data_IF_999758338682
#
_entry.id   IF_999758338682
#
_cell.length_a   1.000
_cell.length_b   1.000
_cell.length_c   1.000
_cell.angle_alpha   90.00
_cell.angle_beta   90.00
_cell.angle_gamma   90.00
#
_symmetry.space_group_name_H-M   'P 1'
#
loop_
_entity.id
_entity.type
_entity.pdbx_description
1 polymer ?
#
# COMPACT_ATOMS: atom_id res chain seq x y z
N UNK A 1 39.16 58.72 3.09
CA UNK A 1 38.71 57.43 3.62
C UNK A 1 36.86 57.26 3.17
N UNK A 2 37.06 56.32 2.62
CA UNK A 2 36.17 56.19 2.26
C UNK A 2 35.45 54.60 2.99
N UNK A 3 34.23 55.17 3.60
CA UNK A 3 34.24 54.49 4.93
C UNK A 3 33.25 52.69 4.74
N UNK A 4 34.65 52.14 4.68
CA UNK A 4 33.78 50.55 3.99
C UNK A 4 32.55 50.06 4.88
N UNK A 5 32.06 50.49 5.86
CA UNK A 5 31.84 49.79 6.71
C UNK A 5 29.82 50.25 6.48
N UNK A 6 29.73 50.77 5.61
CA UNK A 6 28.40 51.01 4.99
C UNK A 6 28.10 50.45 3.21
N UNK A 7 29.15 49.54 2.90
CA UNK A 7 28.78 48.91 2.38
C UNK A 7 28.46 47.23 2.22
N UNK A 8 29.05 46.68 3.56
CA UNK A 8 28.67 45.52 4.07
C UNK A 8 27.13 45.14 4.86
N UNK A 9 26.23 46.29 4.63
CA UNK A 9 25.25 46.45 5.10
C UNK A 9 24.22 46.06 3.57
N UNK A 10 24.65 46.56 2.92
CA UNK A 10 23.64 46.47 1.81
C UNK A 10 23.55 45.18 0.98
N UNK A 11 25.20 44.37 1.43
CA UNK A 11 24.85 43.03 0.39
C UNK A 11 24.42 42.30 1.62
N UNK A 12 23.96 42.59 2.95
CA UNK A 12 23.29 40.90 3.41
C UNK A 12 21.69 41.41 3.51
N UNK A 13 21.33 42.23 2.99
CA UNK A 13 19.98 42.51 2.98
C UNK A 13 19.39 42.04 1.18
N UNK A 14 19.98 42.05 0.33
CA UNK A 14 19.63 40.74 -0.65
C UNK A 14 19.65 39.53 -0.87
N UNK A 15 20.77 39.12 0.28
CA UNK A 15 20.83 37.50 0.04
C UNK A 15 19.64 36.88 0.87
N UNK A 16 18.74 37.25 1.60
CA UNK A 16 17.51 36.63 2.91
C UNK A 16 16.30 36.72 1.79
N UNK A 17 16.26 37.14 1.13
CA UNK A 17 14.44 37.37 0.16
C UNK A 17 14.64 36.08 -0.76
N UNK A 18 15.22 34.52 -0.99
CA UNK A 18 15.69 34.14 -1.88
C UNK A 18 15.34 32.67 -1.50
N UNK A 19 14.77 32.37 -0.09
CA UNK A 19 14.20 31.16 0.69
C UNK A 19 13.12 30.64 1.07
N UNK A 20 12.51 31.55 0.66
CA UNK A 20 10.64 30.68 0.83
C UNK A 20 9.85 30.91 -0.14
N UNK A 21 10.33 30.00 -1.52
CA UNK A 21 9.47 29.64 -2.41
C UNK A 21 9.64 27.86 -2.39
N UNK A 22 9.42 27.64 -1.80
CA UNK A 22 9.36 26.04 -1.32
C UNK A 22 8.29 25.17 -1.13
N UNK A 23 7.11 25.76 -0.57
CA UNK A 23 5.94 24.89 -0.43
C UNK A 23 5.22 24.87 -1.95
N UNK A 24 5.78 23.36 -2.21
CA UNK A 24 4.63 22.55 -2.76
C UNK A 24 3.36 22.76 -2.62
N UNK A 25 2.42 23.37 -3.63
CA UNK A 25 1.08 23.42 -3.31
C UNK A 25 0.18 22.38 -3.37
N UNK A 26 0.28 21.00 -2.53
CA UNK A 26 -0.98 19.94 -2.60
C UNK A 26 -1.91 20.50 -3.13
N UNK A 27 -2.05 20.55 -4.54
CA UNK A 27 -3.68 20.96 -5.18
C UNK A 27 -3.75 22.61 -4.82
N UNK A 28 -4.04 23.09 -6.52
CA UNK A 28 -4.16 24.47 -6.58
C UNK A 28 -5.93 23.99 -7.49
N UNK A 29 -6.86 25.14 -6.74
CA UNK A 29 -7.96 24.85 -7.75
C UNK A 29 -7.48 26.11 -8.61
N UNK A 30 -7.56 26.28 -10.03
CA UNK A 30 -7.38 26.99 -11.28
C UNK A 30 -9.11 27.52 -12.08
N UNK A 31 -8.60 28.75 -12.45
CA UNK A 31 -9.82 28.22 -13.20
C UNK A 31 -9.82 28.65 -14.47
N UNK A 32 -10.60 28.53 -15.53
CA UNK A 32 -10.41 28.14 -17.60
C UNK A 32 -11.15 29.35 -17.63
N UNK A 33 -10.82 29.67 -19.35
CA UNK A 33 -10.68 30.73 -19.70
C UNK A 33 -12.71 31.39 -19.11
N UNK A 34 -13.05 29.97 -19.09
CA UNK A 34 -15.03 29.93 -19.15
C UNK A 34 -15.34 30.03 -17.52
N UNK A 35 -14.15 30.68 -17.02
CA UNK A 35 -14.22 31.06 -15.43
C UNK A 35 -14.98 29.37 -14.09
N UNK A 36 -14.64 28.44 -15.44
CA UNK A 36 -15.00 26.93 -14.38
C UNK A 36 -13.80 26.29 -13.65
N UNK A 37 -14.54 26.28 -12.12
CA UNK A 37 -13.03 25.30 -11.52
C UNK A 37 -12.76 24.10 -11.87
N UNK A 38 -10.60 24.71 -12.34
CA UNK A 38 -9.76 22.91 -12.90
C UNK A 38 -9.58 22.92 -11.22
N UNK A 39 -9.43 21.38 -11.21
CA UNK A 39 -8.64 20.44 -10.31
C UNK A 39 -7.08 20.41 -10.78
N UNK A 40 -6.50 21.09 -10.17
CA UNK A 40 -4.80 20.52 -10.67
C UNK A 40 -3.79 20.49 -9.38
N UNK A 41 -2.74 19.30 -9.68
CA UNK A 41 -2.15 19.38 -8.19
C UNK A 41 -1.30 17.41 -8.51
N UNK A 42 -1.14 17.27 -7.15
CA UNK A 42 -0.57 15.82 -7.08
C UNK A 42 -0.77 15.29 -6.04
N UNK A 43 -0.85 13.70 -6.24
CA UNK A 43 -2.00 12.77 -5.31
C UNK A 43 -0.69 11.68 -4.96
N UNK A 44 -0.42 11.41 -4.05
CA UNK A 44 0.54 10.37 -4.01
C UNK A 44 -0.60 9.43 -2.98
N UNK A 45 -0.34 7.92 -2.98
CA UNK A 45 -0.27 7.04 -2.58
C UNK A 45 0.43 5.70 -2.02
N UNK A 46 0.04 4.86 -1.10
CA UNK A 46 0.92 3.70 -1.02
C UNK A 46 0.53 2.79 -0.34
N UNK A 47 0.63 1.45 -0.31
CA UNK A 47 0.49 0.54 0.67
C UNK A 47 -0.19 -0.56 0.20
N UNK A 48 -1.19 -1.25 0.39
CA UNK A 48 -1.59 -2.97 0.24
C UNK A 48 -1.42 -3.05 -1.63
N UNK A 49 -0.79 -4.17 -1.74
CA UNK A 49 -1.07 -5.04 -3.01
C UNK A 49 -2.71 -5.15 -3.56
N UNK A 50 -3.18 -5.91 -2.22
CA UNK A 50 -4.99 -6.04 -2.80
C UNK A 50 -5.09 -4.93 -3.67
N UNK A 51 -4.86 -3.63 -3.07
CA UNK A 51 -6.05 -2.57 -3.23
C UNK A 51 -5.49 -2.23 -4.90
N UNK A 52 -3.93 -1.96 -5.30
CA UNK A 52 -3.01 -1.37 -6.02
C UNK A 52 -3.91 -1.16 -7.37
N UNK A 53 -4.44 -2.72 -7.97
CA UNK A 53 -4.58 -2.87 -9.41
C UNK A 53 -5.73 -2.26 -9.70
N UNK A 54 -7.22 -1.87 -8.66
CA UNK A 54 -8.26 -1.06 -8.46
C UNK A 54 -7.62 0.58 -8.20
N UNK A 55 -6.71 1.02 -7.27
CA UNK A 55 -6.46 2.50 -7.25
C UNK A 55 -5.99 2.65 -9.00
N UNK A 56 -4.92 2.03 -9.61
CA UNK A 56 -4.75 2.61 -10.85
C UNK A 56 -5.45 2.59 -11.82
N UNK A 57 -6.80 1.66 -11.72
CA UNK A 57 -8.14 1.73 -12.41
C UNK A 57 -8.88 3.56 -12.27
N UNK A 58 -8.67 3.93 -10.92
CA UNK A 58 -9.42 4.84 -10.68
C UNK A 58 -8.50 6.29 -10.62
N UNK A 59 -7.33 6.01 -10.78
CA UNK A 59 -6.67 7.01 -11.15
C UNK A 59 -6.48 7.60 -12.27
N UNK A 60 -6.43 6.13 -13.15
CA UNK A 60 -6.54 6.61 -14.99
C UNK A 60 -7.80 7.66 -14.92
N UNK A 61 -9.37 6.23 -14.74
CA UNK A 61 -10.10 7.20 -14.65
C UNK A 61 -10.47 9.25 -13.80
N UNK A 62 -10.04 9.06 -12.69
CA UNK A 62 -9.76 10.41 -12.35
C UNK A 62 -9.02 11.83 -13.16
N UNK A 63 -7.85 11.24 -13.31
CA UNK A 63 -6.75 12.00 -14.58
C UNK A 63 -7.68 12.47 -16.13
N UNK A 64 -8.51 11.07 -16.32
CA UNK A 64 -9.41 11.45 -17.82
C UNK A 64 -10.52 12.50 -17.38
N UNK A 65 -10.67 12.82 -16.17
CA UNK A 65 -11.93 13.80 -15.76
C UNK A 65 -11.25 15.49 -15.19
N UNK A 66 -9.96 14.85 -15.03
CA UNK A 66 -9.01 16.02 -13.98
C UNK A 66 -7.91 15.92 -14.54
N UNK A 67 -7.30 16.22 -16.02
CA UNK A 67 -6.15 15.97 -16.75
C UNK A 67 -5.10 17.01 -15.99
N UNK A 68 -5.12 17.83 -15.41
CA UNK A 68 -4.09 18.77 -14.74
C UNK A 68 -3.95 18.11 -12.53
N UNK A 69 -4.51 17.11 -13.22
CA UNK A 69 -3.97 16.40 -11.53
C UNK A 69 -3.11 15.14 -12.05
N UNK A 70 -2.17 14.97 -11.53
CA UNK A 70 -1.28 13.87 -11.27
C UNK A 70 -1.86 12.66 -10.34
N UNK A 71 -1.46 11.68 -10.45
CA UNK A 71 -1.77 10.60 -8.98
C UNK A 71 -0.29 9.75 -9.17
N UNK A 72 0.48 9.57 -8.16
CA UNK A 72 1.54 7.80 -8.15
C UNK A 72 0.97 7.32 -7.13
N UNK A 73 1.01 6.32 -7.82
CA UNK A 73 0.83 5.21 -7.14
C UNK A 73 1.90 4.38 -6.65
N UNK A 74 2.24 3.19 -5.38
CA UNK A 74 2.96 2.61 -5.24
C UNK A 74 2.59 1.65 -3.91
N UNK A 75 3.22 0.39 -4.35
CA UNK A 75 2.82 -0.54 -3.79
C UNK A 75 3.77 -0.99 -2.42
N UNK A 76 3.55 -1.52 -1.54
CA UNK A 76 3.97 -2.29 -0.47
C UNK A 76 3.93 -2.58 0.60
N UNK A 77 2.31 -2.98 0.46
CA UNK A 77 2.27 -3.53 2.32
C UNK A 77 1.17 -2.64 2.62
N UNK A 78 -0.22 -3.36 3.55
CA UNK A 78 -0.68 -1.96 4.11
C UNK A 78 -0.19 -1.32 5.40
N UNK A 79 1.09 -2.02 5.98
CA UNK A 79 1.71 -1.31 7.08
C UNK A 79 2.78 -0.11 6.72
N UNK A 80 3.32 -0.48 5.26
CA UNK A 80 3.74 0.49 4.46
C UNK A 80 2.81 1.39 4.31
N UNK A 81 2.37 1.95 3.96
CA UNK A 81 1.01 3.14 3.79
C UNK A 81 0.52 3.37 4.76
N UNK A 82 0.62 2.93 5.84
CA UNK A 82 -0.07 3.55 7.44
C UNK A 82 1.31 4.31 7.80
N UNK A 83 2.13 3.87 7.31
CA UNK A 83 3.66 4.58 8.07
C UNK A 83 3.75 5.55 7.11
N UNK A 84 3.72 5.81 5.35
CA UNK A 84 3.90 6.62 5.19
C UNK A 84 2.71 7.85 5.14
N UNK A 85 1.61 7.75 5.60
CA UNK A 85 0.29 8.83 5.61
C UNK A 85 0.65 8.91 6.86
N UNK A 86 0.94 8.26 7.78
CA UNK A 86 1.19 8.83 9.54
C UNK A 86 2.66 9.57 9.29
N UNK A 87 3.57 9.74 8.41
CA UNK A 87 4.80 10.26 8.14
C UNK A 87 4.37 11.91 7.01
N UNK A 88 3.80 11.38 6.81
CA UNK A 88 3.32 13.05 5.65
C UNK A 88 4.09 12.78 4.30
N UNK A 89 4.35 10.87 4.23
CA UNK A 89 5.00 10.82 3.15
C UNK A 89 4.27 10.07 1.74
N UNK A 90 2.77 10.22 1.99
CA UNK A 90 1.85 10.31 0.95
C UNK A 90 0.35 11.27 1.50
N UNK A 91 -0.25 11.03 0.44
CA UNK A 91 -1.65 11.66 0.88
C UNK A 91 -2.51 10.77 1.62
N UNK A 92 -2.45 9.51 0.68
CA UNK A 92 -3.82 8.60 1.07
C UNK A 92 -3.01 7.11 1.26
N UNK A 93 -3.39 6.33 2.34
CA UNK A 93 -2.89 5.21 2.21
C UNK A 93 -3.85 4.22 1.47
N UNK A 94 -3.38 3.01 0.75
CA UNK A 94 -3.95 1.92 0.65
C UNK A 94 -4.22 0.63 1.98
N UNK A 95 -5.42 0.52 2.12
CA UNK A 95 -4.78 -0.98 3.39
C UNK A 95 -6.23 -1.44 3.03
N UNK A 96 -5.49 -3.12 3.15
CA UNK A 96 -6.70 -4.16 3.26
C UNK A 96 -6.84 -4.90 4.68
N UNK A 97 -6.86 -3.96 5.67
CA UNK A 97 -7.59 -4.53 7.26
C UNK A 97 -7.59 -3.54 8.00
N UNK A 98 -8.41 -3.53 9.14
CA UNK A 98 -8.85 -2.53 9.89
C UNK A 98 -7.76 -1.76 10.67
N UNK A 99 -8.09 -0.84 10.85
CA UNK A 99 -6.52 0.08 11.59
C UNK A 99 -6.47 -0.41 12.74
N UNK A 100 -5.44 -0.47 13.33
CA UNK A 100 -5.17 -0.70 14.70
C UNK A 100 -5.22 0.78 15.91
N UNK A 101 -5.69 0.57 17.52
CA UNK A 101 -5.67 1.58 18.01
C UNK A 101 -4.88 2.57 18.19
N UNK A 102 -3.75 2.04 17.88
CA UNK A 102 -2.62 3.31 17.97
C UNK A 102 -2.48 3.86 16.66
N UNK A 103 -3.04 3.45 15.35
CA UNK A 103 -3.39 4.05 14.07
C UNK A 103 -4.37 5.62 14.66
N UNK A 104 -5.34 4.79 14.52
CA UNK A 104 -6.06 5.63 15.05
C UNK A 104 -5.59 6.66 15.84
N UNK A 105 -5.48 6.47 16.73
CA UNK A 105 -4.50 7.70 17.75
C UNK A 105 -4.11 8.69 17.47
N UNK A 106 -2.68 8.40 16.60
CA UNK A 106 -2.37 8.97 15.75
C UNK A 106 -2.99 9.86 14.28
N UNK A 107 -4.36 9.57 14.45
CA UNK A 107 -4.84 10.24 13.56
C UNK A 107 -5.55 10.07 12.09
N UNK A 108 -5.16 8.37 11.77
CA UNK A 108 -5.04 7.84 10.80
C UNK A 108 -7.07 7.41 10.67
N UNK A 109 -7.56 8.17 9.97
CA UNK A 109 -8.80 7.69 9.41
C UNK A 109 -9.43 6.55 8.25
N UNK A 110 -10.00 6.01 8.58
CA UNK A 110 -10.61 5.30 7.20
C UNK A 110 -12.00 4.82 6.47
N UNK A 111 -11.64 5.48 5.19
CA UNK A 111 -13.12 5.11 4.47
C UNK A 111 -12.93 3.45 3.74
N UNK A 112 -14.04 2.66 4.14
CA UNK A 112 -14.33 1.28 3.35
C UNK A 112 -14.29 1.38 1.61
N UNK A 113 -14.16 1.60 1.14
CA UNK A 113 -14.38 1.73 -0.32
C UNK A 113 -14.62 0.14 -1.22
N UNK A 114 -14.13 -0.78 -1.00
CA UNK A 114 -14.26 -2.22 -1.28
C UNK A 114 -14.28 -3.30 -0.61
N UNK A 115 -14.68 -4.67 -1.19
CA UNK A 115 -14.48 -5.78 -0.15
C UNK A 115 -13.47 -6.84 -1.17
N UNK A 116 -13.15 -7.49 -0.20
CA UNK A 116 -11.87 -8.31 -0.62
C UNK A 116 -11.76 -9.52 0.13
N UNK A 117 -11.20 -10.76 -0.71
CA UNK A 117 -11.46 -12.29 -0.10
C UNK A 117 -9.48 -12.79 0.01
N UNK A 118 -9.38 -12.94 1.33
CA UNK A 118 -8.01 -14.08 1.14
C UNK A 118 -8.72 -15.29 1.11
N UNK A 119 -7.74 -15.82 -0.12
CA UNK A 119 -7.79 -17.38 0.12
C UNK A 119 -6.79 -18.11 -0.18
N UNK A 120 -6.76 -19.44 0.18
CA UNK A 120 -5.63 -20.02 -0.55
C UNK A 120 -5.49 -20.44 -1.36
N UNK A 121 -4.09 -20.54 -2.14
CA UNK A 121 -4.17 -21.21 -3.53
C UNK A 121 -2.65 -21.58 -3.77
N UNK A 122 -2.88 -22.38 -4.76
CA UNK A 122 -1.90 -23.21 -4.97
C UNK A 122 -1.55 -23.79 -6.40
N UNK A 123 -0.52 -23.91 -7.07
CA UNK A 123 -0.16 -24.74 -8.25
C UNK A 123 -1.80 -25.92 -9.05
N UNK A 124 -2.15 -25.53 -10.02
CA UNK A 124 -3.20 -26.68 -10.33
C UNK A 124 -2.79 -27.89 -10.82
N UNK A 125 -1.81 -28.02 -11.09
CA UNK A 125 -0.61 -29.19 -11.06
C UNK A 125 -0.61 -30.07 -9.70
N UNK A 126 -0.72 -29.42 -8.59
CA UNK A 126 -0.66 -29.79 -7.35
C UNK A 126 -1.00 -31.06 -6.92
N UNK A 127 -0.99 -32.34 -6.34
CA UNK A 127 -1.60 -33.51 -6.43
C UNK A 127 -2.67 -33.90 -5.64
N UNK A 128 -2.68 -32.46 -4.62
CA UNK A 128 -4.33 -32.23 -3.81
C UNK A 128 -5.57 -31.71 -4.35
N UNK A 129 -4.83 -31.05 -5.72
CA UNK A 129 -5.65 -30.10 -5.92
C UNK A 129 -7.05 -29.90 -6.46
N UNK A 130 -7.18 -31.08 -6.85
CA UNK A 130 -8.87 -31.33 -7.58
C UNK A 130 -9.37 -32.21 -6.14
N UNK A 131 -8.93 -32.54 -4.80
CA UNK A 131 -9.47 -32.90 -4.31
C UNK A 131 -10.03 -31.74 -3.06
N UNK A 132 -9.25 -30.81 -3.01
CA UNK A 132 -9.17 -29.19 -2.45
C UNK A 132 -10.14 -28.71 -2.99
N UNK A 133 -10.59 -28.57 -4.09
CA UNK A 133 -11.14 -27.76 -4.98
C UNK A 133 -12.80 -28.10 -5.23
N UNK A 134 -12.91 -29.88 -4.61
CA UNK A 134 -14.40 -30.19 -4.57
C UNK A 134 -14.70 -30.30 -2.96
N UNK A 135 -13.72 -30.22 -2.06
CA UNK A 135 -14.26 -30.45 -0.47
C UNK A 135 -14.23 -28.77 -0.10
N UNK A 136 -13.46 -28.31 -0.97
CA UNK A 136 -12.84 -27.30 0.12
C UNK A 136 -11.32 -27.27 1.05
N UNK A 137 -11.14 -26.30 1.44
CA UNK A 137 -9.87 -26.35 2.50
C UNK A 137 -10.94 -25.58 3.81
N UNK A 138 -10.75 -26.37 4.86
CA UNK A 138 -11.50 -26.09 6.28
C UNK A 138 -10.59 -25.39 7.33
N UNK A 139 -10.82 -24.99 8.02
CA UNK A 139 -10.23 -24.51 9.23
C UNK A 139 -9.11 -25.23 9.51
N UNK A 140 -9.52 -26.09 10.48
CA UNK A 140 -8.79 -27.35 10.42
C UNK A 140 -7.42 -27.90 9.61
N UNK A 141 -7.75 -27.94 8.47
CA UNK A 141 -7.10 -28.45 7.63
C UNK A 141 -5.89 -27.19 7.23
N UNK A 142 -6.53 -25.79 6.94
CA UNK A 142 -5.22 -24.77 7.37
C UNK A 142 -4.64 -24.52 8.22
N UNK A 143 -5.12 -24.90 9.32
CA UNK A 143 -4.20 -24.79 10.54
C UNK A 143 -3.08 -26.04 10.51
N UNK A 144 -3.66 -27.25 10.16
CA UNK A 144 -2.68 -28.19 10.13
C UNK A 144 -1.67 -27.92 8.82
N UNK A 145 -1.55 -27.66 7.83
CA UNK A 145 -0.85 -26.77 6.66
C UNK A 145 0.16 -26.06 7.24
N UNK A 146 -0.71 -25.21 7.57
CA UNK A 146 0.55 -23.37 8.27
C UNK A 146 1.19 -24.00 9.48
N UNK A 147 1.22 -25.22 10.25
CA UNK A 147 1.45 -25.47 11.47
C UNK A 147 2.85 -26.05 10.61
N UNK A 148 2.97 -26.49 9.48
CA UNK A 148 4.03 -26.94 8.57
C UNK A 148 3.72 -28.92 9.21
N UNK A 149 2.94 -29.22 8.94
CA UNK A 149 2.54 -30.59 9.29
C UNK A 149 1.86 -31.50 8.09
N UNK A 150 1.89 -31.28 7.27
CA UNK A 150 2.04 -31.45 5.72
C UNK A 150 3.17 -31.43 5.15
N UNK A 151 3.18 -32.76 3.59
CA UNK A 151 4.46 -32.81 2.81
C UNK A 151 4.26 -31.41 1.77
N UNK A 152 3.47 -30.11 2.10
CA UNK A 152 3.32 -28.95 1.27
C UNK A 152 4.30 -27.92 1.54
N UNK A 153 4.75 -27.21 0.51
CA UNK A 153 5.82 -26.10 0.71
C UNK A 153 4.82 -24.84 0.91
N UNK A 154 4.82 -24.58 2.04
CA UNK A 154 3.90 -23.39 2.43
C UNK A 154 4.18 -22.26 2.40
N UNK A 155 3.68 -20.95 1.64
CA UNK A 155 4.11 -19.90 1.63
C UNK A 155 3.31 -18.79 2.08
N UNK A 156 4.02 -17.50 2.71
CA UNK A 156 3.27 -16.52 3.56
C UNK A 156 4.21 -14.91 3.19
N UNK A 157 3.35 -14.48 3.69
CA UNK A 157 4.12 -12.99 3.48
C UNK A 157 4.83 -12.32 4.55
N UNK A 158 5.98 -12.31 4.13
CA UNK A 158 7.02 -11.36 4.79
C UNK A 158 6.46 -10.18 5.02
N UNK A 159 6.22 -9.22 4.54
CA UNK A 159 5.45 -7.69 4.57
C UNK A 159 4.66 -7.64 5.56
N UNK A 160 4.58 -6.62 6.18
CA UNK A 160 2.58 -5.75 7.03
C UNK A 160 2.04 -5.80 6.18
N UNK A 161 0.79 -6.92 5.96
CA UNK A 161 0.01 -7.34 4.68
C UNK A 161 -1.70 -7.79 5.25
N UNK A 162 -2.54 -7.02 5.05
CA UNK A 162 -4.11 -6.95 5.62
C UNK A 162 -4.25 -9.27 4.74
N UNK A 163 -3.68 -9.39 4.02
CA UNK A 163 -3.50 -10.53 3.65
C UNK A 163 -3.24 -11.86 4.35
N UNK A 164 -1.91 -11.58 5.30
CA UNK A 164 -1.61 -12.20 6.46
C UNK A 164 -2.32 -12.43 7.30
N UNK A 165 -2.51 -11.11 8.11
CA UNK A 165 -2.85 -10.64 8.96
C UNK A 165 -4.41 -11.64 9.26
N UNK A 166 -5.21 -11.43 7.58
CA UNK A 166 -6.60 -11.96 7.79
C UNK A 166 -6.81 -13.28 7.64
N UNK A 167 -5.61 -14.02 7.20
CA UNK A 167 -5.11 -15.48 6.73
C UNK A 167 -4.99 -15.96 8.16
N UNK A 168 -4.21 -15.22 8.82
CA UNK A 168 -3.72 -15.90 10.16
C UNK A 168 -5.08 -15.49 11.67
N UNK A 169 -6.00 -14.60 11.73
CA UNK A 169 -6.99 -14.14 12.21
C UNK A 169 -7.63 -15.91 12.26
N UNK A 170 -7.83 -16.07 10.72
CA UNK A 170 -9.07 -17.22 10.13
C UNK A 170 -8.36 -18.22 11.01
N UNK A 171 -7.06 -18.79 11.31
CA UNK A 171 -6.33 -20.23 11.36
C UNK A 171 -6.31 -19.32 13.05
N UNK A 172 -7.33 -18.58 14.02
CA UNK A 172 -6.62 -18.11 15.52
C UNK A 172 -5.81 -17.95 15.79
N UNK A 173 -4.70 -17.08 14.92
CA UNK A 173 -3.15 -17.17 15.26
C UNK A 173 -2.82 -15.26 14.69
N UNK A 174 -1.86 -15.08 14.81
CA UNK A 174 -1.37 -13.76 13.95
C UNK A 174 -0.57 -13.82 13.40
N UNK A 175 -0.11 -13.13 12.46
CA UNK A 175 0.89 -13.14 11.04
C UNK A 175 2.34 -13.48 11.40
N UNK A 176 2.85 -13.03 12.46
CA UNK A 176 4.28 -13.41 13.17
C UNK A 176 4.13 -15.22 13.45
N UNK A 177 2.97 -15.90 13.60
CA UNK A 177 3.00 -17.20 13.94
C UNK A 177 2.72 -18.28 12.88
N UNK A 178 2.63 -17.50 11.40
CA UNK A 178 2.11 -18.66 10.40
C UNK A 178 3.46 -19.18 10.36
N UNK A 179 3.38 -20.46 9.68
CA UNK A 179 4.59 -20.94 9.71
C UNK A 179 5.09 -21.31 8.18
N UNK A 180 6.40 -21.02 7.52
CA UNK A 180 6.55 -21.39 5.87
C UNK A 180 7.35 -20.32 5.40
N UNK A 181 7.70 -19.94 4.18
CA UNK A 181 8.17 -19.61 3.62
C UNK A 181 7.85 -17.85 3.39
N UNK A 182 8.17 -16.96 3.81
CA UNK A 182 7.88 -15.62 3.59
C UNK A 182 8.28 -15.08 2.08
N UNK A 183 7.12 -14.76 1.63
CA UNK A 183 7.79 -13.36 0.34
C UNK A 183 6.61 -11.94 0.11
N UNK A 184 7.65 -11.81 -0.60
CA UNK A 184 7.03 -9.94 -0.77
C UNK A 184 6.21 -10.32 -1.34
N UNK A 185 4.86 -9.25 -0.89
CA UNK A 185 4.17 -9.22 -2.11
C UNK A 185 3.12 -9.86 -2.49
N UNK A 186 1.93 -10.00 -3.00
CA UNK A 186 0.98 -11.03 -3.34
C UNK A 186 1.42 -11.67 -5.04
N UNK A 187 2.29 -10.47 -5.64
CA UNK A 187 2.83 -10.94 -6.84
C UNK A 187 3.95 -12.29 -6.51
N UNK A 188 4.90 -11.63 -5.79
CA UNK A 188 5.52 -12.99 -4.98
C UNK A 188 5.45 -14.19 -4.51
N UNK A 189 4.25 -14.33 -3.83
CA UNK A 189 3.51 -15.80 -3.48
C UNK A 189 3.21 -16.51 -4.84
N UNK A 190 2.58 -15.56 -5.83
CA UNK A 190 1.71 -15.96 -6.54
C UNK A 190 2.70 -16.91 -8.06
N UNK A 191 4.07 -16.02 -8.26
CA UNK A 191 5.19 -16.23 -8.86
C UNK A 191 5.63 -17.30 -8.95
N UNK A 192 5.53 -17.64 -7.05
CA UNK A 192 6.71 -19.10 -6.68
C UNK A 192 5.51 -20.22 -6.75
N UNK A 193 4.30 -19.59 -6.59
CA UNK A 193 3.17 -21.54 -6.32
C UNK A 193 3.13 -21.49 -8.04
N UNK A 194 3.61 -20.70 -9.08
CA UNK A 194 3.44 -21.21 -10.62
C UNK A 194 4.69 -21.74 -10.77
N UNK A 195 5.46 -22.01 -9.95
CA UNK A 195 6.76 -22.85 -10.12
C UNK A 195 6.76 -24.24 -9.18
N UNK A 196 6.19 -23.90 -8.07
CA UNK A 196 6.50 -24.84 -7.31
C UNK A 196 5.03 -25.77 -7.11
N UNK A 197 5.23 -26.83 -7.83
CA UNK A 197 3.95 -27.93 -7.57
C UNK A 197 3.82 -28.25 -6.39
N UNK A 198 4.19 -28.28 -5.32
CA UNK A 198 3.64 -28.52 -4.25
C UNK A 198 3.68 -27.61 -3.57
N UNK A 199 3.70 -26.25 -4.02
CA UNK A 199 3.25 -24.90 -2.91
C UNK A 199 2.09 -24.71 -2.68
N UNK A 200 1.81 -24.15 -2.06
CA UNK A 200 0.08 -23.43 -1.26
C UNK A 200 0.79 -21.97 -0.64
N UNK A 201 0.20 -21.40 -0.60
CA UNK A 201 0.05 -19.73 0.07
C UNK A 201 -1.22 -18.96 0.27
#
# INVERSE_FOLDING_TARGET
GIDMRKKIIEIVVIGTSLLLAGCGSRGEVKRNADGKKVLSGYITLSGAFALYPLAIQWADEFHRLHPDVDIDISAGGAGKGITDVLADQVDIAMVSRKLKPQEKEKGALAYALAKDAVVATMNANNPVYRELLKTGLSQKQAQTIWEGKTKLNVYTRSDACGAAETWAAFLGKKQEDLKGTGLYGDPGVAETLQKDVNGIG
#
